data_IF_796759605716
#
_entry.id   IF_796759605716
#
_cell.length_a   1.000
_cell.length_b   1.000
_cell.length_c   1.000
_cell.angle_alpha   90.00
_cell.angle_beta   90.00
_cell.angle_gamma   90.00
#
_symmetry.space_group_name_H-M   'P 1'
#
loop_
_entity.id
_entity.type
_entity.pdbx_description
1 polymer ?
#
# COMPACT_ATOMS: atom_id res chain seq x y z
N UNK A 1 -46.08 -38.64 -22.19
CA UNK A 1 -44.42 -38.61 -22.42
C UNK A 1 -44.02 -36.96 -22.87
N UNK A 2 -43.42 -36.01 -22.05
CA UNK A 2 -43.14 -34.52 -21.55
C UNK A 2 -42.37 -34.57 -23.74
N UNK A 3 -43.05 -34.01 -24.31
CA UNK A 3 -42.31 -34.13 -25.79
C UNK A 3 -41.02 -33.12 -25.77
N UNK A 4 -39.84 -33.62 -25.73
CA UNK A 4 -38.79 -32.60 -25.78
C UNK A 4 -38.67 -31.66 -26.91
N UNK A 5 -39.65 -31.71 -27.75
CA UNK A 5 -40.02 -30.73 -29.00
C UNK A 5 -41.05 -29.35 -28.65
N UNK A 6 -41.27 -29.35 -27.37
CA UNK A 6 -41.91 -28.24 -27.25
C UNK A 6 -41.05 -26.75 -26.43
N UNK A 7 -42.00 -25.86 -27.39
CA UNK A 7 -41.52 -24.71 -27.23
C UNK A 7 -41.27 -23.93 -25.85
N UNK A 8 -42.11 -24.24 -24.67
CA UNK A 8 -42.01 -23.85 -23.20
C UNK A 8 -40.96 -24.83 -22.74
N UNK A 9 -40.47 -26.56 -23.14
CA UNK A 9 -39.33 -27.12 -22.72
C UNK A 9 -38.40 -26.25 -22.92
N UNK A 10 -37.53 -26.12 -24.32
CA UNK A 10 -36.81 -25.19 -24.83
C UNK A 10 -36.42 -23.87 -24.11
N UNK A 11 -38.09 -22.94 -23.62
CA UNK A 11 -37.68 -21.39 -22.96
C UNK A 11 -37.53 -21.42 -21.92
N UNK A 12 -37.76 -22.43 -20.88
CA UNK A 12 -37.39 -22.61 -19.55
C UNK A 12 -36.01 -23.65 -19.73
N UNK A 13 -35.22 -23.80 -20.29
CA UNK A 13 -33.98 -24.48 -20.37
C UNK A 13 -33.33 -23.05 -20.41
N UNK A 14 -33.36 -22.16 -21.93
CA UNK A 14 -32.71 -21.36 -22.04
C UNK A 14 -32.95 -20.09 -21.12
N UNK A 15 -33.78 -20.32 -20.55
CA UNK A 15 -34.40 -18.80 -18.85
C UNK A 15 -33.52 -19.68 -18.16
N UNK A 16 -33.28 -20.68 -17.86
CA UNK A 16 -32.39 -21.29 -16.54
C UNK A 16 -30.97 -21.11 -16.99
N UNK A 17 -30.49 -21.47 -17.89
CA UNK A 17 -29.18 -20.98 -18.69
C UNK A 17 -29.05 -19.66 -18.72
N UNK A 18 -29.79 -18.38 -18.58
CA UNK A 18 -29.59 -17.17 -18.83
C UNK A 18 -29.44 -16.73 -17.35
N UNK A 19 -30.52 -16.95 -16.94
CA UNK A 19 -30.42 -16.82 -15.44
C UNK A 19 -29.18 -17.56 -14.54
N UNK A 20 -28.92 -18.62 -14.43
CA UNK A 20 -27.31 -18.87 -14.41
C UNK A 20 -26.26 -18.25 -14.50
N UNK A 21 -26.09 -17.73 -15.61
CA UNK A 21 -24.71 -17.17 -16.31
C UNK A 21 -25.01 -15.80 -15.56
N UNK A 22 -26.05 -15.07 -15.73
CA UNK A 22 -26.52 -13.88 -15.06
C UNK A 22 -25.84 -13.95 -13.62
N UNK A 23 -26.42 -14.57 -12.50
CA UNK A 23 -25.59 -15.47 -11.47
C UNK A 23 -24.11 -15.28 -10.84
N UNK A 24 -23.71 -16.08 -12.24
CA UNK A 24 -22.20 -16.23 -12.42
C UNK A 24 -21.56 -14.73 -12.09
N UNK A 25 -22.03 -14.24 -13.27
CA UNK A 25 -21.17 -12.60 -13.73
C UNK A 25 -21.70 -11.57 -13.07
N UNK A 26 -22.84 -11.81 -11.73
CA UNK A 26 -23.20 -10.76 -10.83
C UNK A 26 -21.82 -11.10 -9.32
N UNK A 27 -21.87 -12.60 -9.27
CA UNK A 27 -21.20 -12.90 -8.06
C UNK A 27 -19.55 -12.55 -8.45
N UNK A 28 -19.08 -12.50 -9.60
CA UNK A 28 -17.41 -12.64 -10.04
C UNK A 28 -17.55 -10.62 -9.66
N UNK A 29 -18.85 -9.79 -10.59
CA UNK A 29 -18.66 -8.65 -10.50
C UNK A 29 -19.05 -8.23 -9.08
N UNK A 30 -19.55 -8.57 -8.21
CA UNK A 30 -19.36 -8.34 -6.38
C UNK A 30 -18.09 -8.61 -6.14
N UNK A 31 -17.11 -9.63 -6.10
CA UNK A 31 -16.68 -9.71 -5.77
C UNK A 31 -15.41 -8.97 -6.34
N UNK A 32 -15.44 -8.86 -7.27
CA UNK A 32 -14.05 -7.41 -7.82
C UNK A 32 -14.55 -6.31 -7.70
N UNK A 33 -15.79 -5.97 -7.16
CA UNK A 33 -16.58 -4.74 -6.56
C UNK A 33 -15.89 -4.74 -5.12
N UNK A 34 -16.20 -5.61 -4.40
CA UNK A 34 -15.61 -5.53 -3.00
C UNK A 34 -14.31 -5.72 -2.75
N UNK A 35 -13.64 -6.37 -3.53
CA UNK A 35 -12.01 -6.26 -3.55
C UNK A 35 -11.90 -4.67 -3.93
N UNK A 36 -11.98 -3.91 -5.02
CA UNK A 36 -12.30 -2.39 -5.32
C UNK A 36 -12.74 -1.53 -4.17
N UNK A 37 -13.26 -2.03 -3.53
CA UNK A 37 -14.04 -0.68 -2.51
C UNK A 37 -13.09 -0.98 -1.25
N UNK A 38 -12.15 -2.43 -0.91
CA UNK A 38 -11.21 -2.52 0.18
C UNK A 38 -10.13 -1.77 -0.41
N UNK A 39 -9.54 -1.89 -1.34
CA UNK A 39 -8.42 -1.21 -1.90
C UNK A 39 -8.26 0.06 -2.11
N UNK A 40 -9.56 0.84 -2.35
CA UNK A 40 -10.29 2.21 -2.27
C UNK A 40 -10.21 2.61 -0.75
N UNK A 41 -10.38 2.26 0.51
CA UNK A 41 -10.95 2.11 1.33
C UNK A 41 -9.54 2.27 1.72
N UNK A 42 -8.80 1.12 1.81
CA UNK A 42 -7.41 1.15 2.16
C UNK A 42 -6.12 2.80 1.92
N UNK A 43 -6.68 2.70 0.50
CA UNK A 43 -5.90 3.83 -0.68
C UNK A 43 -5.98 4.91 -0.10
N UNK A 44 -7.05 5.13 0.79
CA UNK A 44 -7.74 6.21 1.36
C UNK A 44 -7.30 6.55 3.09
N UNK A 45 -6.77 5.88 3.56
CA UNK A 45 -6.20 5.86 4.90
C UNK A 45 -5.05 6.03 4.57
N UNK A 46 -4.35 5.57 3.83
CA UNK A 46 -2.78 5.99 3.74
C UNK A 46 -2.78 7.29 3.08
N UNK A 47 -3.75 7.68 2.41
CA UNK A 47 -3.63 9.27 1.38
C UNK A 47 -4.10 10.28 3.06
N UNK A 48 -4.87 9.78 3.56
CA UNK A 48 -5.07 10.65 5.28
C UNK A 48 -3.58 10.48 5.92
N UNK A 49 -3.31 9.68 5.89
CA UNK A 49 -1.56 9.33 6.71
C UNK A 49 -0.75 10.27 5.87
N UNK A 50 -0.55 10.77 4.49
CA UNK A 50 0.14 10.93 3.69
C UNK A 50 0.09 12.49 4.24
N UNK A 51 -1.27 13.02 4.14
CA UNK A 51 -1.29 14.04 4.53
C UNK A 51 -0.81 14.29 5.79
N UNK A 52 -1.43 13.53 6.76
CA UNK A 52 -1.17 13.96 8.55
C UNK A 52 0.82 14.23 8.32
N UNK A 53 1.50 13.42 7.28
CA UNK A 53 3.12 13.13 7.26
C UNK A 53 3.30 14.62 6.82
N UNK A 54 2.65 15.27 5.84
CA UNK A 54 3.29 16.31 4.97
C UNK A 54 2.89 17.42 5.87
N UNK A 55 1.60 17.29 6.65
CA UNK A 55 1.93 18.46 7.54
C UNK A 55 2.83 18.42 8.69
N UNK A 56 2.99 17.46 8.85
CA UNK A 56 4.87 17.12 10.05
C UNK A 56 6.04 18.06 8.89
N UNK A 57 6.00 17.60 7.86
CA UNK A 57 7.42 18.59 7.09
C UNK A 57 6.43 20.08 6.94
N UNK A 58 5.41 20.28 7.03
CA UNK A 58 5.06 21.65 6.90
C UNK A 58 5.17 22.62 8.22
N UNK A 59 5.22 21.57 9.52
CA UNK A 59 4.93 22.12 10.81
C UNK A 59 5.95 21.24 11.46
N UNK A 60 7.36 21.54 11.41
CA UNK A 60 7.93 20.42 12.32
C UNK A 60 8.03 20.60 13.38
N UNK A 61 7.72 21.12 14.16
CA UNK A 61 7.33 21.10 15.55
C UNK A 61 6.41 20.23 16.29
N UNK A 62 5.63 19.84 15.21
CA UNK A 62 4.65 18.35 15.55
C UNK A 62 5.15 17.44 15.66
N UNK A 63 6.45 17.23 14.93
CA UNK A 63 7.25 16.13 15.17
C UNK A 63 7.66 15.47 16.85
N UNK A 64 7.47 16.62 17.48
CA UNK A 64 8.05 16.25 19.12
C UNK A 64 7.20 15.24 19.61
N UNK A 65 5.70 15.08 19.24
CA UNK A 65 4.94 13.93 19.31
C UNK A 65 5.66 12.68 18.69
N UNK A 66 5.99 12.92 17.65
CA UNK A 66 6.51 11.90 17.26
C UNK A 66 7.89 10.78 17.91
N UNK A 67 8.73 12.05 18.47
CA UNK A 67 9.74 11.52 19.40
C UNK A 67 9.38 11.23 20.57
N UNK A 68 8.19 11.54 21.40
CA UNK A 68 7.48 11.37 23.05
C UNK A 68 6.97 9.94 22.35
N UNK A 69 6.45 9.75 21.68
CA UNK A 69 5.69 8.49 21.22
C UNK A 69 7.05 7.52 20.68
N UNK A 70 8.15 7.40 20.44
CA UNK A 70 9.03 6.71 19.91
C UNK A 70 9.91 6.52 21.31
N UNK A 71 10.32 7.09 22.46
CA UNK A 71 11.11 7.38 23.48
C UNK A 71 10.05 6.37 24.00
N UNK A 72 8.77 6.71 24.11
CA UNK A 72 7.81 5.34 25.28
C UNK A 72 7.45 4.60 24.56
N UNK A 73 7.96 3.77 23.53
CA UNK A 73 8.22 2.34 23.00
C UNK A 73 9.38 1.89 22.62
N UNK A 74 10.52 2.74 23.33
CA UNK A 74 12.27 2.39 22.52
C UNK A 74 12.70 1.87 24.07
N UNK A 75 12.97 0.35 24.41
CA UNK A 75 13.54 -0.20 25.73
C UNK A 75 14.79 -0.28 25.53
N UNK A 76 15.67 0.81 25.78
CA UNK A 76 17.51 0.92 25.30
C UNK A 76 17.68 2.47 25.00
N UNK A 77 19.40 1.87 26.10
CA UNK A 77 20.41 3.41 26.23
C UNK A 77 21.25 3.34 24.80
N UNK A 78 20.43 3.88 24.07
CA UNK A 78 20.97 4.85 22.31
C UNK A 78 21.07 5.95 22.92
N UNK A 79 22.27 6.79 23.00
CA UNK A 79 22.12 7.90 23.25
C UNK A 79 21.69 9.25 22.70
N UNK A 80 21.05 9.88 23.22
CA UNK A 80 19.72 10.89 22.52
C UNK A 80 20.32 11.76 22.30
N UNK A 81 20.70 11.70 21.38
CA UNK A 81 20.73 13.08 20.17
C UNK A 81 19.72 13.81 19.59
N UNK A 82 19.44 14.52 20.64
CA UNK A 82 17.65 14.92 19.94
C UNK A 82 17.83 15.56 18.42
N UNK A 83 17.19 14.43 18.00
CA UNK A 83 17.39 15.31 16.19
C UNK A 83 17.01 17.16 15.74
N UNK A 84 18.12 17.31 15.35
CA UNK A 84 17.92 18.75 14.62
C UNK A 84 16.59 19.17 14.00
N UNK A 85 15.84 20.37 14.12
CA UNK A 85 14.64 20.98 13.61
C UNK A 85 14.81 20.08 11.91
N UNK A 86 15.77 20.01 11.80
CA UNK A 86 16.00 20.01 10.07
C UNK A 86 16.57 18.72 9.74
N UNK A 87 16.80 17.14 10.79
CA UNK A 87 16.82 15.65 10.32
C UNK A 87 16.09 15.45 10.44
N UNK A 88 14.73 16.13 11.58
CA UNK A 88 13.55 15.63 11.52
C UNK A 88 12.25 16.41 10.29
N UNK A 89 12.86 16.97 9.65
CA UNK A 89 12.01 17.19 8.65
C UNK A 89 12.42 16.44 7.30
N UNK A 90 13.33 16.53 7.19
CA UNK A 90 13.93 15.44 6.07
C UNK A 90 13.77 13.78 6.45
N UNK A 91 13.78 13.18 7.91
CA UNK A 91 12.98 12.14 8.17
C UNK A 91 11.58 12.18 7.83
N UNK A 92 10.63 12.76 7.94
CA UNK A 92 9.39 12.89 7.59
C UNK A 92 9.33 12.71 6.47
N UNK A 93 9.90 13.52 5.64
CA UNK A 93 9.87 13.53 4.07
C UNK A 93 9.97 11.91 3.45
N UNK A 94 11.47 11.69 4.12
CA UNK A 94 11.80 10.37 3.50
C UNK A 94 10.51 9.06 4.32
N UNK A 95 10.08 9.40 5.32
CA UNK A 95 8.62 8.55 5.53
C UNK A 95 7.76 8.95 4.75
N UNK A 96 7.31 9.87 4.51
CA UNK A 96 6.14 10.46 2.96
C UNK A 96 6.38 9.37 1.88
N UNK A 97 7.86 9.70 1.67
CA UNK A 97 8.14 8.68 0.07
C UNK A 97 8.17 7.33 0.57
N UNK A 98 8.44 6.94 1.61
CA UNK A 98 8.34 5.42 2.17
C UNK A 98 6.78 4.76 2.16
N UNK A 99 5.86 5.50 2.27
CA UNK A 99 4.40 5.69 2.05
C UNK A 99 4.19 5.47 0.95
N UNK A 100 4.83 6.57 -0.21
CA UNK A 100 4.42 6.67 -1.47
C UNK A 100 4.86 5.32 -2.29
N UNK A 101 6.20 4.71 -2.30
CA UNK A 101 6.46 3.82 -2.62
C UNK A 101 5.82 2.08 -2.65
N UNK A 102 5.41 2.25 -1.02
CA UNK A 102 4.14 0.78 -0.56
C UNK A 102 3.08 0.82 -1.53
N UNK A 103 2.50 2.41 -1.86
CA UNK A 103 1.22 2.52 -2.36
C UNK A 103 1.37 2.14 -4.07
N UNK A 104 2.38 2.52 -4.52
CA UNK A 104 3.10 1.92 -6.08
C UNK A 104 3.11 0.46 -6.06
N UNK A 105 4.01 0.09 -4.96
CA UNK A 105 4.66 -1.23 -4.94
C UNK A 105 2.93 -2.35 -4.68
N UNK A 106 1.95 -1.61 -4.39
CA UNK A 106 0.70 -2.49 -4.21
C UNK A 106 -0.01 -2.35 -5.38
N UNK A 107 0.37 -0.93 -6.44
CA UNK A 107 -0.37 -0.60 -7.28
C UNK A 107 0.35 -1.92 -8.86
N UNK A 108 1.54 -2.03 -8.57
CA UNK A 108 2.33 -2.94 -9.10
C UNK A 108 1.95 -4.54 -8.61
N UNK A 109 1.80 -4.74 -7.54
CA UNK A 109 1.61 -6.31 -7.00
C UNK A 109 -0.06 -7.01 -7.24
N UNK A 110 -0.70 -5.66 -7.64
CA UNK A 110 -2.54 -6.00 -7.69
C UNK A 110 -2.37 -5.83 -9.38
N UNK A 111 -1.83 -5.91 -10.34
CA UNK A 111 -1.46 -5.40 -11.76
C UNK A 111 -2.08 -4.69 -12.36
N UNK A 112 -2.13 -3.51 -11.62
CA UNK A 112 -2.96 -2.50 -12.22
C UNK A 112 -1.72 -1.55 -12.96
N UNK A 113 -0.72 -1.66 -12.36
CA UNK A 113 0.58 -0.62 -13.06
C UNK A 113 1.45 -1.86 -13.91
N UNK A 114 1.37 -1.61 -15.23
CA UNK A 114 2.53 -2.79 -16.03
C UNK A 114 3.83 -2.82 -15.46
N UNK A 115 5.16 -3.37 -15.66
CA UNK A 115 6.08 -4.09 -15.07
C UNK A 115 7.35 -2.97 -15.77
N UNK A 116 7.06 -1.91 -17.03
CA UNK A 116 7.61 -0.83 -17.61
C UNK A 116 7.76 0.74 -16.29
N UNK A 117 6.27 0.75 -16.41
CA UNK A 117 5.93 1.39 -15.36
C UNK A 117 6.64 1.37 -13.71
N UNK A 118 6.43 0.24 -13.23
CA UNK A 118 7.35 -0.50 -12.21
C UNK A 118 8.57 0.09 -11.95
N UNK A 119 9.14 -0.39 -13.40
CA UNK A 119 10.76 -0.52 -13.54
C UNK A 119 11.50 0.91 -12.80
N UNK A 120 10.43 1.98 -13.62
CA UNK A 120 11.03 3.57 -13.33
C UNK A 120 10.81 3.56 -11.92
N UNK A 121 9.75 3.66 -10.97
CA UNK A 121 9.26 3.29 -9.27
C UNK A 121 10.43 3.23 -8.85
N UNK A 122 10.75 1.77 -9.11
CA UNK A 122 11.69 0.90 -8.65
C UNK A 122 12.93 1.51 -8.64
N UNK A 123 13.36 2.22 -9.47
CA UNK A 123 14.61 3.39 -9.96
C UNK A 123 14.63 4.43 -9.32
N UNK A 124 13.57 4.77 -8.71
CA UNK A 124 13.53 5.67 -7.79
C UNK A 124 14.07 5.75 -6.58
N UNK A 125 13.02 4.40 -6.18
CA UNK A 125 13.54 3.59 -5.17
C UNK A 125 14.60 3.78 -4.50
N UNK A 126 15.83 2.78 -5.41
CA UNK A 126 16.50 2.13 -5.33
C UNK A 126 17.74 3.54 -5.44
N UNK A 127 17.79 4.76 -5.74
CA UNK A 127 18.16 5.91 -5.46
C UNK A 127 17.79 6.80 -3.90
N UNK A 128 16.71 6.42 -3.46
CA UNK A 128 16.12 6.90 -2.75
C UNK A 128 17.01 6.37 -0.92
N UNK A 129 16.87 4.93 -1.61
CA UNK A 129 17.28 4.01 -0.50
C UNK A 129 18.60 4.14 -0.32
N UNK A 130 19.04 5.01 -1.01
CA UNK A 130 21.02 5.22 -0.38
C UNK A 130 20.94 5.88 0.25
N UNK A 131 20.67 6.38 0.80
CA UNK A 131 19.92 7.53 1.56
C UNK A 131 19.98 7.02 3.06
N UNK A 132 20.71 7.26 4.19
CA UNK A 132 21.00 6.26 5.60
C UNK A 132 20.20 7.12 6.40
N UNK A 133 19.01 7.92 6.01
CA UNK A 133 18.13 8.07 6.56
C UNK A 133 16.11 7.24 6.15
N UNK A 134 16.59 7.28 5.01
CA UNK A 134 15.53 5.82 4.35
C UNK A 134 15.95 4.29 5.13
N UNK A 135 17.44 3.75 5.57
CA UNK A 135 17.34 2.57 6.48
C UNK A 135 16.51 3.06 7.64
N UNK A 136 17.10 3.79 8.59
CA UNK A 136 16.99 4.31 9.71
C UNK A 136 14.97 4.35 9.73
N UNK A 137 14.53 5.14 8.55
CA UNK A 137 13.18 4.90 8.59
C UNK A 137 12.45 3.59 8.65
N UNK A 138 13.15 2.82 7.45
CA UNK A 138 12.74 1.54 7.05
C UNK A 138 12.92 0.40 8.74
N UNK A 139 13.73 0.54 9.59
CA UNK A 139 14.08 -0.06 10.62
C UNK A 139 13.30 0.48 11.92
N UNK A 140 12.75 2.00 11.62
CA UNK A 140 11.91 2.33 13.25
C UNK A 140 10.32 2.48 12.13
N UNK A 141 10.10 2.11 11.52
CA UNK A 141 8.56 1.79 10.84
C UNK A 141 8.13 0.22 10.13
N UNK A 142 9.15 -0.67 10.84
CA UNK A 142 8.88 -1.89 10.91
C UNK A 142 7.42 -2.28 11.81
N UNK A 143 6.84 -3.30 10.96
CA UNK A 143 5.18 -3.67 11.25
C UNK A 143 4.49 -2.44 11.16
N UNK A 144 4.61 -1.08 10.49
CA UNK A 144 3.78 -0.07 10.33
C UNK A 144 3.09 -0.22 8.70
N UNK A 145 3.75 -0.60 7.70
CA UNK A 145 3.14 -0.96 6.47
C UNK A 145 3.25 -2.20 6.22
N UNK A 146 2.76 -2.64 4.36
CA UNK A 146 2.60 -3.89 4.25
C UNK A 146 4.06 -4.83 3.86
N UNK A 147 4.03 -5.96 4.30
CA UNK A 147 5.17 -6.67 4.84
C UNK A 147 6.03 -6.92 3.74
N UNK A 148 4.57 -7.38 2.46
CA UNK A 148 5.83 -7.91 1.12
C UNK A 148 6.36 -6.60 0.75
N UNK A 149 5.88 -5.66 1.32
CA UNK A 149 6.65 -3.75 0.85
C UNK A 149 7.63 -3.72 1.21
N UNK A 150 7.67 -4.15 2.71
CA UNK A 150 9.17 -4.31 3.79
C UNK A 150 9.87 -5.28 3.61
N UNK A 151 9.66 -6.04 2.75
CA UNK A 151 10.48 -7.43 2.70
C UNK A 151 11.30 -6.85 1.37
N UNK A 152 10.36 -6.35 0.49
CA UNK A 152 11.06 -5.90 -0.67
C UNK A 152 12.28 -5.19 -0.43
N UNK A 153 11.87 -3.91 0.19
CA UNK A 153 12.51 -3.08 0.52
C UNK A 153 14.13 -3.69 1.25
N UNK A 154 13.30 -4.39 2.23
CA UNK A 154 15.42 -5.28 2.88
C UNK A 154 15.66 -5.89 1.79
N UNK A 155 15.19 -6.39 0.67
CA UNK A 155 16.07 -7.08 -0.46
C UNK A 155 16.74 -5.45 -1.15
N UNK A 156 16.35 -4.82 -1.29
CA UNK A 156 16.94 -3.25 -1.94
C UNK A 156 18.06 -2.75 -0.90
N UNK A 157 17.91 -2.70 -0.19
CA UNK A 157 19.07 -2.13 1.19
C UNK A 157 20.15 -3.29 1.18
N UNK A 158 19.61 -4.70 1.24
CA UNK A 158 20.92 -5.79 1.44
C UNK A 158 21.48 -5.44 -0.25
N UNK A 159 21.12 -4.68 -1.12
CA UNK A 159 22.14 -5.11 -2.41
C UNK A 159 22.84 -3.51 -2.82
N UNK A 160 22.36 -2.43 -1.50
CA UNK A 160 22.89 -1.14 -1.64
C UNK A 160 24.16 -1.15 -0.59
N UNK A 161 23.92 -1.74 0.18
CA UNK A 161 24.95 -1.99 1.56
C UNK A 161 25.72 -3.13 0.99
#
# INVERSE_FOLDING_TARGET
MVDISDPIVWSTIVQTIVLTLTLIIFTLSFRSQNKAMRDQAYQKVLDDYSDSMRMLVERPELAILQIELARLTRTGDLETRTPTPEQLVVRNFVMLLYGIFERIYMLYWKKWIDADTWRQWDRFLTIVAKHPMFEDVHRTSDGMFDKPFQDYVTGILKRTN
#
